data_IF_481421818202
#
_entry.id   IF_481421818202
#
_cell.length_a   1.000
_cell.length_b   1.000
_cell.length_c   1.000
_cell.angle_alpha   90.00
_cell.angle_beta   90.00
_cell.angle_gamma   90.00
#
_symmetry.space_group_name_H-M   'P 1'
#
loop_
_entity.id
_entity.type
_entity.pdbx_description
1 polymer ?
#
# COMPACT_ATOMS: atom_id res chain seq x y z
N UNK A 1 -10.69 -36.09 -8.89
CA UNK A 1 -11.09 -34.58 -9.60
C UNK A 1 -9.45 -34.13 -9.74
N UNK A 2 -9.60 -33.79 -10.89
CA UNK A 2 -8.24 -33.12 -11.03
C UNK A 2 -7.97 -31.63 -10.78
N UNK A 3 -7.40 -30.57 -10.58
CA UNK A 3 -6.96 -29.28 -10.30
C UNK A 3 -5.43 -29.13 -10.49
N UNK A 4 -5.82 -28.26 -11.69
CA UNK A 4 -4.84 -27.35 -12.28
C UNK A 4 -4.20 -26.23 -11.60
N UNK A 5 -3.28 -25.93 -11.11
CA UNK A 5 -3.07 -24.81 -10.36
C UNK A 5 -1.57 -24.36 -11.29
N UNK A 6 -1.85 -23.13 -11.72
CA UNK A 6 -0.54 -22.03 -11.82
C UNK A 6 -0.33 -21.12 -10.76
N UNK A 7 0.90 -20.97 -10.42
CA UNK A 7 2.26 -19.93 -9.65
C UNK A 7 2.26 -18.67 -11.29
N UNK A 8 1.66 -17.40 -10.51
CA UNK A 8 1.27 -16.35 -10.70
C UNK A 8 1.73 -15.11 -9.40
N UNK A 9 2.73 -15.98 -9.17
CA UNK A 9 3.06 -14.88 -7.65
C UNK A 9 1.76 -13.98 -7.19
N UNK A 10 0.93 -14.29 -7.32
CA UNK A 10 -0.51 -13.35 -6.56
C UNK A 10 -1.14 -12.58 -7.67
N UNK A 11 -0.30 -12.44 -9.06
CA UNK A 11 -1.01 -11.51 -10.02
C UNK A 11 -1.93 -11.98 -10.37
N UNK A 12 -2.99 -12.03 -10.37
CA UNK A 12 -4.51 -12.14 -11.53
C UNK A 12 -5.10 -11.45 -12.63
N UNK A 13 -3.82 -10.99 -13.59
CA UNK A 13 -4.06 -10.24 -14.31
C UNK A 13 -5.18 -8.69 -14.83
N UNK A 14 -5.54 -8.88 -15.49
CA UNK A 14 -6.77 -7.39 -15.24
C UNK A 14 -8.33 -7.72 -14.64
N UNK A 15 -8.26 -6.55 -13.96
CA UNK A 15 -9.48 -6.68 -12.98
C UNK A 15 -10.87 -6.95 -13.83
N UNK A 16 -10.99 -8.06 -13.35
CA UNK A 16 -12.72 -8.89 -13.74
C UNK A 16 -14.10 -7.96 -13.08
N UNK A 17 -13.91 -7.24 -11.94
CA UNK A 17 -14.86 -7.22 -10.88
C UNK A 17 -16.20 -5.61 -11.65
N UNK A 18 -16.90 -6.34 -11.38
CA UNK A 18 -18.00 -5.17 -11.61
C UNK A 18 -17.56 -3.77 -11.22
N UNK A 19 -17.17 -3.59 -10.42
CA UNK A 19 -16.54 -2.58 -9.72
C UNK A 19 -15.67 -1.18 -10.43
N UNK A 20 -15.79 -0.36 -11.15
CA UNK A 20 -14.89 0.44 -11.67
C UNK A 20 -14.16 0.93 -10.84
N UNK A 21 -12.97 1.36 -11.57
CA UNK A 21 -11.52 1.11 -11.08
C UNK A 21 -11.19 2.55 -10.64
N UNK A 22 -12.10 3.77 -10.69
CA UNK A 22 -11.75 4.90 -10.30
C UNK A 22 -12.33 4.85 -8.80
N UNK A 23 -13.15 3.75 -7.78
CA UNK A 23 -13.61 3.68 -7.02
C UNK A 23 -12.31 3.49 -6.06
N UNK A 24 -11.84 2.64 -6.58
CA UNK A 24 -10.38 2.80 -5.36
C UNK A 24 -9.59 3.44 -5.71
N UNK A 25 -10.10 5.21 -6.41
CA UNK A 25 -8.85 5.99 -6.24
C UNK A 25 -9.19 6.98 -5.64
N UNK A 26 -10.02 6.17 -4.96
CA UNK A 26 -11.12 7.72 -3.68
C UNK A 26 -9.90 7.90 -2.42
N UNK A 27 -9.81 9.57 -2.32
CA UNK A 27 -9.38 9.64 -1.45
C UNK A 27 -10.28 9.75 0.17
N UNK A 28 -9.26 8.61 1.07
CA UNK A 28 -10.48 8.25 2.46
C UNK A 28 -9.42 9.07 3.43
N UNK A 29 -10.26 9.66 4.75
CA UNK A 29 -9.36 10.52 6.02
C UNK A 29 -8.01 9.30 6.00
N UNK A 30 -8.25 8.19 6.23
CA UNK A 30 -6.99 7.28 6.42
C UNK A 30 -5.94 6.97 5.69
N UNK A 31 -6.81 7.58 4.43
CA UNK A 31 -5.53 7.28 2.99
C UNK A 31 -5.24 8.77 2.61
N UNK A 32 -5.28 9.97 3.13
CA UNK A 32 -5.43 11.28 2.89
C UNK A 32 -3.73 11.38 2.10
N UNK A 33 -3.26 11.84 1.17
CA UNK A 33 -1.85 11.88 0.68
C UNK A 33 -1.56 13.38 1.28
N UNK A 34 -1.09 13.14 2.53
CA UNK A 34 -0.36 14.68 3.24
C UNK A 34 1.11 14.47 2.38
N UNK A 35 2.02 15.73 3.58
CA UNK A 35 3.28 15.95 2.93
C UNK A 35 4.29 14.72 2.75
N UNK A 36 4.01 14.15 3.75
CA UNK A 36 4.99 13.12 3.82
C UNK A 36 4.34 12.29 2.58
N UNK A 37 3.11 11.49 2.55
CA UNK A 37 2.87 10.44 1.93
C UNK A 37 3.21 11.09 0.51
N UNK A 38 3.12 12.30 0.02
CA UNK A 38 3.86 12.82 -1.77
C UNK A 38 4.83 12.81 -1.86
N UNK A 39 5.76 13.45 -0.59
CA UNK A 39 7.84 12.97 -0.62
C UNK A 39 7.95 11.44 -0.83
N UNK A 40 7.02 10.34 -0.15
CA UNK A 40 7.43 9.23 -0.31
C UNK A 40 6.93 8.93 -1.55
N UNK A 41 6.06 8.73 -2.42
CA UNK A 41 5.56 8.59 -3.24
C UNK A 41 6.56 9.36 -4.52
N UNK A 42 6.93 10.46 -4.23
CA UNK A 42 8.33 10.72 -5.04
C UNK A 42 9.45 10.07 -5.06
N UNK A 43 9.58 9.35 -3.89
CA UNK A 43 11.05 8.31 -3.86
C UNK A 43 11.04 6.96 -4.63
N UNK A 44 9.71 6.58 -5.31
CA UNK A 44 9.22 5.67 -5.95
C UNK A 44 10.02 6.08 -8.03
N UNK A 45 11.06 5.21 -8.09
CA UNK A 45 11.97 5.92 -9.09
C UNK A 45 10.32 5.14 -10.55
N UNK A 46 11.54 5.16 -11.68
CA UNK A 46 11.25 5.11 -12.64
C UNK A 46 10.98 3.36 -13.06
N UNK A 47 9.85 2.93 -13.87
CA UNK A 47 9.85 1.70 -14.34
C UNK A 47 8.42 1.02 -14.33
N UNK A 48 8.03 -0.27 -14.63
CA UNK A 48 6.72 -0.93 -14.91
C UNK A 48 5.59 -0.33 -13.63
N UNK A 49 4.47 -0.56 -13.78
CA UNK A 49 3.80 -0.18 -12.29
C UNK A 49 3.90 -1.09 -11.15
N UNK A 50 3.95 -2.57 -11.81
CA UNK A 50 4.67 -4.07 -10.59
C UNK A 50 5.76 -3.53 -9.92
N UNK A 51 7.06 -3.28 -11.13
CA UNK A 51 7.89 -2.43 -10.47
C UNK A 51 7.95 -1.48 -9.20
N UNK A 52 7.57 -0.60 -9.63
CA UNK A 52 7.23 0.70 -9.18
C UNK A 52 6.36 0.62 -7.59
N UNK A 53 5.07 -0.33 -7.53
CA UNK A 53 4.40 -0.77 -6.57
C UNK A 53 5.75 -1.50 -5.71
N UNK A 54 6.09 -2.43 -6.00
CA UNK A 54 7.11 -3.33 -4.92
C UNK A 54 8.29 -2.04 -4.77
N UNK A 55 8.93 -1.32 -5.68
CA UNK A 55 9.42 -0.35 -4.84
C UNK A 55 8.75 0.65 -3.75
N UNK A 56 7.74 1.10 -3.90
CA UNK A 56 6.94 1.78 -3.00
C UNK A 56 6.97 0.73 -1.60
N UNK A 57 6.48 -0.18 -1.46
CA UNK A 57 6.27 -1.18 -0.59
C UNK A 57 7.35 -1.63 0.30
N UNK A 58 8.75 -1.49 -0.44
CA UNK A 58 10.17 -1.31 0.30
C UNK A 58 10.31 -0.24 0.82
N UNK A 59 10.37 1.17 0.16
CA UNK A 59 10.71 2.34 1.04
C UNK A 59 9.20 2.79 2.28
N UNK A 60 8.91 1.97 2.09
CA UNK A 60 7.14 1.90 3.47
C UNK A 60 7.89 1.49 4.55
N UNK A 61 8.15 -0.05 4.08
CA UNK A 61 8.69 -0.81 5.28
C UNK A 61 10.20 0.10 5.50
N UNK A 62 11.00 0.34 4.75
CA UNK A 62 12.28 1.14 5.33
C UNK A 62 11.83 2.32 6.56
N UNK A 63 10.67 3.24 6.46
CA UNK A 63 10.43 3.92 7.07
C UNK A 63 8.97 3.82 8.41
N UNK A 64 8.66 2.40 8.00
CA UNK A 64 7.62 2.28 9.20
C UNK A 64 7.94 1.28 9.42
N UNK A 65 8.40 1.16 11.01
CA UNK A 65 8.67 -0.01 11.60
C UNK A 65 7.39 -0.77 12.49
N UNK A 66 7.71 -2.16 11.41
CA UNK A 66 6.18 -3.27 12.71
C UNK A 66 6.61 -3.08 14.13
N UNK A 67 5.38 -2.42 14.67
CA UNK A 67 5.50 -2.54 15.89
C UNK A 67 3.91 -2.84 16.55
N UNK A 68 3.33 -3.88 17.04
CA UNK A 68 1.97 -3.93 17.74
C UNK A 68 2.20 -2.58 18.96
N UNK A 69 1.15 -2.05 18.89
CA UNK A 69 0.55 -1.02 19.75
C UNK A 69 1.05 0.44 19.65
N UNK A 70 1.74 0.23 18.60
CA UNK A 70 1.94 1.74 17.82
C UNK A 70 0.71 2.81 17.81
N UNK A 71 0.04 1.80 17.37
CA UNK A 71 -1.69 2.50 16.68
C UNK A 71 -2.83 2.46 17.04
N UNK A 72 -3.65 3.01 16.28
CA UNK A 72 -5.10 2.20 15.90
C UNK A 72 -5.67 2.06 14.83
N UNK A 73 -6.98 1.45 14.69
CA UNK A 73 -7.91 1.43 13.69
C UNK A 73 -7.93 2.97 12.82
N UNK A 74 -7.84 3.75 13.78
CA UNK A 74 -8.26 5.15 13.11
C UNK A 74 -6.71 5.83 12.79
N UNK A 75 -5.77 5.31 12.77
CA UNK A 75 -4.71 6.26 12.79
C UNK A 75 -4.11 6.47 11.36
N UNK A 76 -4.46 7.69 10.99
CA UNK A 76 -3.98 7.76 9.42
C UNK A 76 -2.90 7.65 9.10
N UNK A 77 -2.40 7.70 7.63
CA UNK A 77 -1.47 6.68 7.30
C UNK A 77 0.01 8.27 7.03
N UNK A 78 -0.39 9.32 7.18
CA UNK A 78 0.23 10.04 7.20
C UNK A 78 1.29 10.54 9.11
N UNK A 79 0.11 10.12 9.59
CA UNK A 79 0.66 10.05 10.97
C UNK A 79 1.24 8.35 11.23
N UNK A 80 0.92 7.56 11.03
CA UNK A 80 1.89 6.37 11.26
C UNK A 80 3.04 6.71 10.51
N UNK A 81 3.57 7.11 9.11
CA UNK A 81 4.49 7.70 8.79
C UNK A 81 5.35 8.65 9.29
N UNK A 82 5.22 9.88 10.25
CA UNK A 82 5.66 10.70 11.38
C UNK A 82 5.95 9.62 12.30
N UNK A 83 5.13 8.74 12.92
CA UNK A 83 5.62 7.69 14.13
C UNK A 83 6.66 6.68 13.97
N UNK A 84 6.91 6.71 12.57
CA UNK A 84 8.18 5.55 12.14
C UNK A 84 7.66 4.87 12.57
N UNK A 85 6.33 3.93 12.61
CA UNK A 85 6.22 2.87 13.47
C UNK A 85 4.27 2.48 13.44
N UNK A 86 3.87 1.17 12.87
CA UNK A 86 2.59 0.62 13.00
C UNK A 86 2.08 -0.79 12.63
N UNK A 87 1.34 -1.10 12.37
CA UNK A 87 0.73 -2.60 12.03
C UNK A 87 0.50 -3.02 10.77
N UNK A 88 -0.23 -3.99 10.45
CA UNK A 88 -0.36 -4.50 8.67
C UNK A 88 -1.39 -3.49 8.07
N UNK A 89 -2.24 -2.68 9.04
CA UNK A 89 -2.78 -1.52 8.13
C UNK A 89 -2.55 -0.52 7.98
N UNK A 90 -1.03 0.12 8.66
CA UNK A 90 -0.87 1.23 8.55
C UNK A 90 0.17 1.10 7.59
N UNK A 91 0.79 0.32 6.83
CA UNK A 91 1.42 -0.08 5.63
C UNK A 91 0.58 -0.79 4.62
N UNK A 92 -0.74 -0.72 4.57
CA UNK A 92 -1.51 -0.46 3.78
C UNK A 92 -2.76 0.63 3.45
N UNK A 93 -2.44 1.34 4.28
CA UNK A 93 -3.19 2.61 4.26
C UNK A 93 -2.67 4.05 3.35
#
# INVERSE_FOLDING_TARGET
GEVTTHDTAGVTGPHQGYAPLWLFAQQTPLTAAGKGIRELAGTVGQGTEIERLHALMGAIRERVAYRPGTTSVVTPAEEALALKSGVCQDHSH
#
